data_IF_566935147540
#
_entry.id   IF_566935147540
#
_cell.length_a   1.000
_cell.length_b   1.000
_cell.length_c   1.000
_cell.angle_alpha   90.00
_cell.angle_beta   90.00
_cell.angle_gamma   90.00
#
_symmetry.space_group_name_H-M   'P 1'
#
loop_
_entity.id
_entity.type
_entity.pdbx_description
1 polymer ?
#
# COMPACT_ATOMS: atom_id res chain seq x y z
N UNK A 1 -32.24 22.19 0.23
CA UNK A 1 -31.11 21.21 0.18
C UNK A 1 -29.80 21.17 0.95
N UNK A 2 -29.84 20.48 2.09
CA UNK A 2 -28.42 20.75 2.70
C UNK A 2 -27.76 19.41 2.75
N UNK A 3 -26.21 19.32 2.42
CA UNK A 3 -25.44 18.44 2.45
C UNK A 3 -24.71 18.32 3.78
N UNK A 4 -24.41 17.16 3.94
CA UNK A 4 -23.42 16.49 5.51
C UNK A 4 -22.40 16.10 4.79
N UNK A 5 -21.39 16.00 5.31
CA UNK A 5 -20.04 15.98 5.08
C UNK A 5 -19.34 15.13 6.54
N UNK A 6 -18.73 13.85 6.12
CA UNK A 6 -18.86 13.06 7.57
C UNK A 6 -16.86 12.59 6.83
N UNK A 7 -16.31 13.13 7.64
CA UNK A 7 -15.23 13.13 7.72
C UNK A 7 -14.27 11.97 8.82
N UNK A 8 -13.75 10.86 8.28
CA UNK A 8 -13.04 10.00 9.25
C UNK A 8 -11.69 9.89 9.50
N UNK A 9 -10.92 9.65 10.04
CA UNK A 9 -9.53 9.64 10.70
C UNK A 9 -9.06 8.20 9.90
N UNK A 10 -7.56 7.92 10.27
CA UNK A 10 -6.88 7.16 9.76
C UNK A 10 -7.44 5.31 10.35
N UNK A 11 -8.12 5.33 11.73
CA UNK A 11 -8.50 4.64 12.21
C UNK A 11 -9.89 3.75 11.83
N UNK A 12 -10.52 4.78 10.58
CA UNK A 12 -11.90 4.73 10.37
C UNK A 12 -13.17 5.10 11.52
N UNK A 13 -12.27 6.25 12.55
CA UNK A 13 -13.35 7.39 13.17
C UNK A 13 -13.66 8.08 13.14
N UNK A 14 -15.02 8.47 12.99
CA UNK A 14 -15.45 9.66 12.93
C UNK A 14 -14.57 10.72 13.87
N UNK A 15 -13.85 11.68 13.05
CA UNK A 15 -13.35 13.04 12.82
C UNK A 15 -14.01 14.17 12.62
N UNK A 16 -14.80 14.30 11.70
CA UNK A 16 -15.59 15.48 12.06
C UNK A 16 -16.80 15.29 11.54
N UNK A 17 -17.53 16.27 11.66
CA UNK A 17 -19.41 16.08 10.70
C UNK A 17 -19.59 17.27 10.86
N UNK A 18 -20.27 18.13 9.33
CA UNK A 18 -19.90 19.15 9.01
C UNK A 18 -21.20 19.80 8.14
N UNK A 19 -22.85 19.97 8.79
CA UNK A 19 -23.24 19.89 7.65
C UNK A 19 -23.37 21.56 7.25
N UNK A 20 -24.11 21.89 6.15
CA UNK A 20 -23.52 22.78 5.02
C UNK A 20 -24.71 22.95 4.30
N UNK A 21 -25.28 24.35 3.83
CA UNK A 21 -26.65 24.61 2.46
C UNK A 21 -25.77 23.83 1.41
N UNK A 22 -26.97 23.59 0.36
CA UNK A 22 -26.48 23.41 -1.10
C UNK A 22 -25.66 24.01 -1.67
N UNK A 23 -25.72 25.77 -1.40
CA UNK A 23 -25.02 26.57 -2.35
C UNK A 23 -23.78 26.74 -1.68
N UNK A 24 -23.21 26.26 -0.63
CA UNK A 24 -22.02 26.01 0.27
C UNK A 24 -21.35 25.23 -0.50
N UNK A 25 -21.55 24.25 -0.58
CA UNK A 25 -21.05 22.45 -0.80
C UNK A 25 -19.74 23.35 -1.65
N UNK A 26 -19.71 23.45 -2.96
CA UNK A 26 -18.93 23.66 -3.77
C UNK A 26 -17.87 24.66 -3.27
N UNK A 27 -18.24 25.45 -2.68
CA UNK A 27 -17.02 26.35 -1.99
C UNK A 27 -16.26 25.96 -0.35
N UNK A 28 -17.00 24.81 0.14
CA UNK A 28 -16.60 24.44 1.03
C UNK A 28 -16.00 23.01 1.45
N UNK A 29 -16.42 22.10 0.31
CA UNK A 29 -15.98 20.94 -0.31
C UNK A 29 -13.99 20.78 -0.68
N UNK A 30 -13.68 21.66 -1.04
CA UNK A 30 -12.09 21.65 -1.12
C UNK A 30 -11.36 21.81 0.22
N UNK A 31 -12.02 22.65 1.18
CA UNK A 31 -11.30 22.49 2.44
C UNK A 31 -11.41 21.27 3.39
N UNK A 32 -12.98 20.82 2.98
CA UNK A 32 -12.65 19.50 3.71
C UNK A 32 -12.74 18.18 3.57
N UNK A 33 -11.95 18.15 1.76
CA UNK A 33 -11.12 17.39 1.09
C UNK A 33 -9.55 17.33 1.61
N UNK A 34 -9.43 18.49 1.72
CA UNK A 34 -7.64 19.04 2.36
C UNK A 34 -7.90 17.94 3.60
N UNK A 35 -8.65 18.73 4.63
CA UNK A 35 -8.74 18.14 5.97
C UNK A 35 -8.87 16.62 6.08
N UNK A 36 -9.50 15.80 5.13
CA UNK A 36 -9.67 14.33 5.12
C UNK A 36 -8.29 13.53 4.60
N UNK A 37 -7.39 14.49 3.52
CA UNK A 37 -5.85 14.29 3.73
C UNK A 37 -5.11 13.74 4.53
N UNK A 38 -5.50 15.18 5.24
CA UNK A 38 -4.31 15.75 6.35
C UNK A 38 -4.67 14.49 7.53
N UNK A 39 -5.94 13.69 7.58
CA UNK A 39 -6.15 12.67 8.71
C UNK A 39 -5.84 11.21 8.27
N UNK A 40 -5.45 11.23 6.93
CA UNK A 40 -5.27 9.86 6.11
C UNK A 40 -4.26 9.15 6.70
N UNK A 41 -4.04 7.35 6.86
CA UNK A 41 -2.77 7.28 7.47
C UNK A 41 -1.92 7.18 6.01
N UNK A 42 -1.03 7.32 6.40
CA UNK A 42 0.00 7.40 5.97
C UNK A 42 1.32 6.40 6.11
N UNK A 43 2.34 6.27 4.87
CA UNK A 43 3.38 5.29 5.34
C UNK A 43 4.54 5.86 6.34
N UNK A 44 5.28 5.40 7.19
CA UNK A 44 5.76 6.60 8.44
C UNK A 44 7.52 6.71 7.65
N UNK A 45 7.35 6.49 6.43
CA UNK A 45 8.71 6.78 6.00
C UNK A 45 8.78 7.24 4.55
N UNK A 46 9.78 7.98 3.67
CA UNK A 46 9.49 8.85 2.19
C UNK A 46 10.19 7.89 1.64
N UNK A 47 11.43 7.53 2.09
CA UNK A 47 12.12 6.83 0.94
C UNK A 47 11.94 5.33 0.92
N UNK A 48 11.33 4.42 0.63
CA UNK A 48 10.83 3.79 0.50
C UNK A 48 11.65 2.74 -1.01
N UNK A 49 12.85 1.78 -0.69
CA UNK A 49 13.18 0.93 -2.26
C UNK A 49 12.19 -0.72 -2.23
N UNK A 50 11.70 -0.89 -1.15
CA UNK A 50 10.76 -1.95 -1.52
C UNK A 50 9.76 -2.14 -0.11
N UNK A 51 8.64 -1.49 -0.71
CA UNK A 51 7.31 -2.07 -0.30
C UNK A 51 7.20 -3.26 -0.57
N UNK A 52 6.48 -4.21 0.67
CA UNK A 52 6.00 -5.17 0.71
C UNK A 52 4.59 -5.24 1.77
N UNK A 53 3.84 -5.39 0.69
CA UNK A 53 2.19 -5.75 0.73
C UNK A 53 1.62 -7.01 0.66
N UNK A 54 1.18 -7.71 2.01
CA UNK A 54 0.66 -8.70 2.17
C UNK A 54 -0.24 -9.37 1.19
N UNK A 55 -1.36 -8.04 1.59
CA UNK A 55 -3.04 -8.37 0.87
C UNK A 55 -3.27 -7.18 0.30
N UNK A 56 -3.91 -6.93 -1.42
CA UNK A 56 -4.05 -6.54 -1.93
C UNK A 56 -5.72 -6.88 -2.19
N UNK A 57 -6.49 -6.06 -2.15
CA UNK A 57 -8.17 -5.95 -2.28
C UNK A 57 -9.34 -5.10 -2.35
N UNK A 58 -10.38 -5.42 -3.24
CA UNK A 58 -11.71 -3.95 -3.04
C UNK A 58 -11.92 -3.54 -2.06
N UNK A 59 -11.89 -4.45 -1.10
CA UNK A 59 -12.50 -4.43 0.29
C UNK A 59 -10.89 -3.68 1.22
N UNK A 60 -9.91 -3.63 0.79
CA UNK A 60 -8.75 -2.95 1.08
C UNK A 60 -8.95 -1.04 0.27
N UNK A 61 -9.18 -1.04 -0.92
CA UNK A 61 -9.08 0.07 -1.48
C UNK A 61 -10.19 -0.23 -3.06
N UNK A 62 -10.51 1.27 -3.30
CA UNK A 62 -11.32 0.51 -4.76
C UNK A 62 -10.55 -0.38 -6.10
N UNK A 63 -8.88 0.46 -5.67
CA UNK A 63 -7.82 0.22 -6.98
C UNK A 63 -7.71 -1.00 -6.40
N UNK A 64 -7.74 -1.91 -5.29
CA UNK A 64 -7.10 -2.64 -4.57
C UNK A 64 -6.10 -2.77 -3.37
N UNK A 65 -5.57 -1.05 -3.49
CA UNK A 65 -4.57 -0.73 -2.74
C UNK A 65 -4.54 0.74 -3.01
N UNK A 66 -4.32 1.79 -1.94
CA UNK A 66 -4.73 2.96 -1.71
C UNK A 66 -3.39 3.87 -2.08
N UNK A 67 -3.63 4.81 -3.37
CA UNK A 67 -2.98 4.97 -4.64
C UNK A 67 -2.50 6.50 -3.47
N UNK A 68 -2.93 7.18 -3.09
CA UNK A 68 -2.39 8.07 -1.79
C UNK A 68 -1.16 7.66 -0.73
N UNK A 69 -1.32 6.35 -0.23
CA UNK A 69 -0.47 5.54 0.82
C UNK A 69 0.66 5.28 -0.45
N UNK A 70 0.30 4.62 -1.25
CA UNK A 70 1.58 3.63 -1.85
C UNK A 70 2.30 5.12 -2.70
N UNK A 71 1.93 6.41 -3.06
CA UNK A 71 2.37 7.37 -3.72
C UNK A 71 1.96 7.36 -5.36
N UNK A 72 1.61 6.28 -5.54
CA UNK A 72 1.31 5.59 -7.07
C UNK A 72 -0.25 5.59 -7.89
N UNK A 73 -0.21 7.33 -8.86
CA UNK A 73 -1.64 6.98 -9.32
C UNK A 73 -1.88 6.01 -10.25
N UNK A 74 -0.46 5.84 -11.42
CA UNK A 74 -0.73 5.20 -12.56
C UNK A 74 0.75 4.20 -12.53
N UNK A 75 1.02 3.56 -14.04
CA UNK A 75 2.05 2.69 -13.67
C UNK A 75 3.43 4.01 -14.03
N UNK A 76 3.20 5.02 -14.48
CA UNK A 76 3.65 6.23 -14.84
C UNK A 76 4.01 7.53 -14.32
N UNK A 77 3.35 7.19 -13.11
CA UNK A 77 3.69 8.04 -11.80
C UNK A 77 4.94 8.12 -11.26
N UNK A 78 5.68 9.55 -11.04
CA UNK A 78 6.79 9.40 -11.16
C UNK A 78 7.70 8.97 -9.96
N UNK A 79 9.01 8.01 -9.62
CA UNK A 79 9.56 7.64 -8.23
C UNK A 79 9.60 8.51 -7.71
N UNK A 80 9.63 10.14 -8.17
CA UNK A 80 9.94 11.06 -7.48
C UNK A 80 9.07 11.57 -6.49
N UNK A 81 9.17 11.67 -5.35
CA UNK A 81 7.87 12.03 -4.31
C UNK A 81 7.53 13.69 -4.47
N UNK A 82 6.64 13.40 -4.95
CA UNK A 82 5.82 14.90 -5.05
C UNK A 82 4.82 15.13 -3.70
N UNK A 83 5.84 14.51 -2.64
CA UNK A 83 5.15 15.18 -1.02
C UNK A 83 4.75 13.67 -0.62
N UNK A 84 4.35 12.85 -1.34
CA UNK A 84 3.70 11.47 -0.90
C UNK A 84 5.32 10.56 -0.84
N UNK A 85 5.18 8.92 -0.32
CA UNK A 85 6.21 8.33 -0.03
C UNK A 85 6.89 7.94 -1.62
N UNK A 86 7.90 8.03 -1.67
CA UNK A 86 8.71 7.37 -3.19
C UNK A 86 9.03 6.64 -3.06
N UNK A 87 8.63 5.56 -3.53
CA UNK A 87 8.46 4.15 -3.23
C UNK A 87 9.12 3.58 -4.72
N UNK A 88 10.46 2.88 -4.74
CA UNK A 88 11.13 2.49 -5.85
C UNK A 88 10.62 1.10 -6.09
N UNK A 89 10.30 0.20 -5.22
CA UNK A 89 9.61 -1.16 -5.91
C UNK A 89 8.79 -1.11 -4.57
N UNK A 90 7.27 -2.24 -5.51
CA UNK A 90 6.05 -2.68 -4.65
C UNK A 90 6.22 -3.84 -4.99
N UNK A 91 5.79 -5.09 -4.20
CA UNK A 91 6.24 -6.06 -4.27
C UNK A 91 4.45 -6.43 -3.30
N UNK A 92 3.39 -7.33 -4.29
CA UNK A 92 2.11 -7.38 -3.44
C UNK A 92 2.11 -9.14 -3.02
N UNK A 93 1.64 -9.34 -2.41
CA UNK A 93 1.81 -10.59 -1.84
C UNK A 93 0.65 -11.49 -1.97
N UNK A 94 -0.29 -11.02 -2.01
CA UNK A 94 -1.86 -11.94 -2.24
C UNK A 94 -3.00 -10.84 -2.20
N UNK A 95 -4.05 -11.52 -2.31
CA UNK A 95 -5.38 -10.93 -3.08
C UNK A 95 -6.78 -11.55 -1.75
N UNK A 96 -6.88 -10.51 -1.11
CA UNK A 96 -8.16 -10.76 -0.30
C UNK A 96 -9.33 -11.70 -0.59
N UNK A 97 -9.66 -12.26 0.15
CA UNK A 97 -11.08 -13.50 -0.25
C UNK A 97 -12.53 -12.75 -0.71
N UNK A 98 -12.18 -11.21 0.06
CA UNK A 98 -13.56 -10.59 0.12
C UNK A 98 -13.78 -9.38 -1.60
N UNK A 99 -12.22 -10.11 -1.83
CA UNK A 99 -12.36 -8.97 -3.06
C UNK A 99 -12.74 -10.01 -4.30
N UNK A 100 -13.30 -10.96 -4.20
CA UNK A 100 -13.92 -12.06 -4.86
C UNK A 100 -13.21 -12.58 -6.10
N UNK A 101 -12.10 -12.42 -5.75
CA UNK A 101 -10.95 -12.54 -7.47
C UNK A 101 -10.88 -11.24 -8.02
N UNK A 102 -11.43 -10.09 -7.78
CA UNK A 102 -11.23 -8.83 -8.32
C UNK A 102 -9.36 -8.19 -8.28
N UNK A 103 -8.52 -8.46 -8.80
CA UNK A 103 -7.71 -8.15 -8.51
C UNK A 103 -7.39 -6.50 -9.19
N UNK A 104 -8.44 -5.36 -9.47
CA UNK A 104 -8.10 -3.90 -10.07
C UNK A 104 -7.28 -3.37 -9.16
N UNK A 105 -5.84 -2.66 -10.24
CA UNK A 105 -4.74 -2.05 -9.85
C UNK A 105 -3.59 -3.43 -9.19
N UNK A 106 -3.78 -3.72 -9.47
CA UNK A 106 -2.61 -5.28 -9.24
C UNK A 106 -1.41 -4.67 -10.15
N UNK A 107 -1.79 -3.94 -11.05
CA UNK A 107 -0.61 -3.43 -12.55
C UNK A 107 0.01 -2.04 -11.41
N UNK A 108 -0.39 -1.73 -10.43
CA UNK A 108 0.63 -0.19 -9.66
C UNK A 108 2.02 -1.71 -9.14
N UNK A 109 1.42 -2.76 -8.68
CA UNK A 109 2.99 -3.51 -7.90
C UNK A 109 4.01 -3.53 -9.19
N UNK A 110 5.11 -3.84 -8.69
CA UNK A 110 6.47 -4.54 -9.79
C UNK A 110 6.55 -5.89 -9.80
N UNK A 111 6.30 -6.80 -8.63
CA UNK A 111 6.30 -7.78 -8.31
C UNK A 111 4.98 -8.53 -7.64
N UNK A 112 4.75 -9.89 -7.91
CA UNK A 112 3.58 -10.47 -7.28
C UNK A 112 3.86 -12.07 -7.42
N UNK A 113 2.97 -12.65 -6.61
CA UNK A 113 3.28 -14.13 -6.58
C UNK A 113 2.14 -15.08 -7.22
N UNK A 114 2.46 -16.34 -7.62
CA UNK A 114 1.41 -17.14 -8.49
C UNK A 114 0.66 -17.01 -7.47
N UNK A 115 0.38 -17.18 -6.38
CA UNK A 115 -0.42 -17.82 -5.49
C UNK A 115 -2.09 -16.88 -6.23
N UNK A 116 -1.37 -15.41 -5.74
CA UNK A 116 -2.18 -14.01 -5.83
C UNK A 116 -3.01 -14.35 -7.08
N UNK A 117 -1.95 -14.26 -8.40
CA UNK A 117 -2.16 -14.59 -9.41
C UNK A 117 -3.66 -15.31 -10.17
N UNK A 118 -3.40 -16.75 -9.44
CA UNK A 118 -4.22 -17.63 -9.43
C UNK A 118 -5.37 -17.54 -8.97
N UNK A 119 -5.39 -16.64 -7.63
CA UNK A 119 -7.11 -16.15 -6.96
C UNK A 119 -7.60 -15.37 -8.49
N UNK A 120 -6.98 -14.41 -8.90
CA UNK A 120 -7.38 -13.56 -10.16
C UNK A 120 -9.05 -14.50 -10.57
N UNK A 121 -10.00 -13.38 -10.64
CA UNK A 121 -10.93 -13.68 -11.82
C UNK A 121 -10.75 -12.13 -12.86
N UNK A 122 -10.16 -12.96 -13.37
CA UNK A 122 -9.94 -11.94 -14.74
C UNK A 122 -11.17 -11.12 -15.49
N UNK A 123 -12.30 -11.62 -15.91
CA UNK A 123 -13.07 -11.33 -15.80
C UNK A 123 -13.82 -9.92 -15.74
N UNK A 124 -13.99 -10.20 -13.83
CA UNK A 124 -14.00 -9.11 -12.83
C UNK A 124 -13.48 -7.87 -12.98
N UNK A 125 -11.86 -8.54 -12.73
CA UNK A 125 -11.46 -7.32 -13.37
C UNK A 125 -10.75 -6.75 -14.52
N UNK A 126 -11.37 -7.09 -15.17
CA UNK A 126 -11.12 -6.70 -16.79
C UNK A 126 -12.02 -5.32 -17.17
N UNK A 127 -13.42 -5.86 -16.34
CA UNK A 127 -14.41 -5.05 -16.75
C UNK A 127 -14.37 -4.13 -15.50
N UNK A 128 -13.95 -4.13 -14.99
CA UNK A 128 -13.66 -3.04 -13.68
C UNK A 128 -12.77 -2.13 -13.72
N UNK A 129 -11.57 -2.66 -14.66
CA UNK A 129 -10.51 -1.78 -15.41
C UNK A 129 -10.92 -1.22 -16.55
N UNK A 130 -11.75 -1.45 -17.31
CA UNK A 130 -12.71 -0.85 -18.75
C UNK A 130 -13.02 0.15 -18.14
N UNK A 131 -14.59 0.02 -17.34
CA UNK A 131 -15.45 0.98 -16.19
C UNK A 131 -14.39 2.03 -16.05
N UNK A 132 -13.33 2.04 -15.29
CA UNK A 132 -12.82 3.09 -14.70
C UNK A 132 -11.67 3.70 -15.49
N UNK A 133 -11.62 3.58 -16.96
CA UNK A 133 -10.94 3.98 -18.18
C UNK A 133 -9.32 3.45 -17.97
N UNK A 134 -9.06 2.60 -17.14
CA UNK A 134 -7.70 2.43 -16.58
C UNK A 134 -7.32 0.49 -16.61
N UNK A 135 -6.72 0.34 -17.79
CA UNK A 135 -6.55 -0.89 -18.53
C UNK A 135 -5.47 -1.49 -18.08
N UNK A 136 -4.03 -0.70 -17.37
CA UNK A 136 -2.96 -0.34 -16.39
C UNK A 136 -3.67 -1.21 -15.61
N UNK A 137 -4.54 -0.90 -14.74
CA UNK A 137 -4.08 -1.52 -13.46
C UNK A 137 -4.60 -3.22 -13.62
N UNK A 138 -4.90 -3.68 -14.88
CA UNK A 138 -5.20 -5.28 -15.13
C UNK A 138 -4.21 -5.62 -15.22
N UNK A 139 -2.45 -5.08 -15.44
CA UNK A 139 -1.41 -5.45 -16.20
C UNK A 139 -0.92 -6.90 -14.56
N UNK A 140 -0.49 -7.63 -15.37
CA UNK A 140 0.15 -8.99 -14.28
C UNK A 140 1.66 -8.66 -13.97
N UNK A 141 2.07 -8.04 -12.94
CA UNK A 141 3.61 -7.98 -12.66
C UNK A 141 4.49 -9.24 -13.15
N UNK A 142 5.71 -9.26 -12.53
CA UNK A 142 6.66 -9.83 -12.38
C UNK A 142 6.51 -10.92 -11.66
N UNK A 143 5.92 -12.43 -12.25
CA UNK A 143 4.99 -13.26 -11.27
C UNK A 143 6.15 -14.22 -10.72
N UNK A 144 6.15 -14.63 -9.13
CA UNK A 144 7.12 -15.31 -8.54
C UNK A 144 6.43 -16.70 -7.86
N UNK A 145 7.21 -18.01 -7.57
CA UNK A 145 6.47 -18.57 -6.73
C UNK A 145 6.51 -18.88 -5.66
N UNK A 146 7.45 -17.92 -4.89
CA UNK A 146 7.37 -17.90 -3.48
C UNK A 146 8.37 -16.13 -3.24
N UNK A 147 7.74 -15.67 -2.35
CA UNK A 147 7.96 -14.73 -1.58
C UNK A 147 9.80 -14.48 -1.87
N UNK A 148 10.46 -15.14 -1.35
CA UNK A 148 11.97 -15.25 -1.36
C UNK A 148 12.38 -14.97 -2.93
N UNK A 149 12.01 -15.28 -3.73
CA UNK A 149 12.60 -14.86 -5.29
C UNK A 149 11.55 -13.42 -5.69
N UNK A 150 10.49 -13.50 -5.53
CA UNK A 150 9.79 -12.28 -5.65
C UNK A 150 10.81 -10.91 -4.95
N UNK A 151 11.24 -11.28 -3.86
CA UNK A 151 12.10 -10.33 -2.90
C UNK A 151 13.36 -10.40 -3.06
N UNK A 152 14.06 -11.19 -3.37
CA UNK A 152 15.76 -11.01 -4.57
C UNK A 152 15.62 -11.00 -5.40
N UNK A 153 14.36 -10.82 -6.66
CA UNK A 153 14.34 -10.14 -7.80
C UNK A 153 14.38 -8.40 -7.57
N UNK A 154 13.08 -7.98 -6.53
CA UNK A 154 12.74 -6.68 -6.27
C UNK A 154 14.12 -5.99 -5.86
N UNK A 155 15.23 -6.94 -5.18
CA UNK A 155 16.16 -6.09 -4.35
C UNK A 155 17.15 -6.03 -5.92
N UNK A 156 17.65 -6.62 -6.45
CA UNK A 156 18.50 -6.29 -7.38
C UNK A 156 18.09 -5.60 -8.59
N UNK A 157 16.96 -4.98 -8.88
CA UNK A 157 16.72 -3.93 -9.29
C UNK A 157 16.55 -2.15 -8.27
N UNK A 158 17.05 -2.56 -7.65
CA UNK A 158 17.04 -0.83 -6.82
C UNK A 158 17.99 -0.36 -6.59
N UNK A 159 19.18 -1.19 -7.18
CA UNK A 159 20.38 -0.54 -7.55
C UNK A 159 21.48 -0.24 -6.11
N UNK A 160 20.97 -0.75 -5.02
CA UNK A 160 21.74 -0.50 -3.70
C UNK A 160 23.14 -1.14 -3.65
N UNK A 161 24.02 -0.44 -3.28
CA UNK A 161 25.41 -1.43 -3.63
C UNK A 161 25.87 -1.99 -1.97
N UNK A 162 24.74 -1.82 -1.21
CA UNK A 162 25.10 -2.29 0.47
C UNK A 162 23.52 -2.73 0.86
N UNK A 163 23.67 -4.34 0.50
CA UNK A 163 21.91 -4.63 1.25
C UNK A 163 21.48 -4.13 2.82
N UNK A 164 22.64 -3.75 4.08
CA UNK A 164 22.53 -3.71 5.18
C UNK A 164 21.64 -1.94 4.55
N UNK A 165 21.89 -0.94 3.86
CA UNK A 165 21.14 0.13 4.31
C UNK A 165 19.71 0.14 3.64
N UNK A 166 19.59 -1.15 2.80
CA UNK A 166 17.92 -1.38 2.28
C UNK A 166 16.68 -0.69 3.02
N UNK A 167 16.33 0.44 2.41
CA UNK A 167 14.99 0.68 3.33
C UNK A 167 13.36 -0.23 2.76
N UNK A 168 13.70 -1.27 3.63
CA UNK A 168 12.45 -2.14 2.92
C UNK A 168 10.81 -1.59 4.25
N UNK A 169 10.22 -1.66 4.18
CA UNK A 169 8.44 -1.52 4.80
C UNK A 169 7.88 -2.77 4.27
N UNK A 170 7.33 -3.65 5.28
CA UNK A 170 6.06 -4.48 5.00
C UNK A 170 4.91 -3.92 5.43
N UNK A 171 3.77 -4.13 5.14
CA UNK A 171 2.30 -3.36 6.04
C UNK A 171 1.90 -4.99 5.35
N UNK A 172 0.47 -4.94 6.42
CA UNK A 172 -0.52 -5.84 6.26
C UNK A 172 -1.01 -5.42 5.18
N UNK A 173 -1.59 -4.41 4.96
CA UNK A 173 -2.53 -3.89 3.63
C UNK A 173 -2.70 -2.18 3.56
N UNK A 174 -2.79 -1.88 2.98
CA UNK A 174 -2.94 -0.64 2.95
C UNK A 174 -4.35 0.41 3.77
N UNK A 175 -4.64 -0.62 4.08
CA UNK A 175 -5.84 0.05 4.98
C UNK A 175 -5.38 -0.13 6.54
N UNK A 176 -4.63 -1.38 7.12
CA UNK A 176 -3.69 -1.40 8.36
C UNK A 176 -2.59 -1.31 8.28
N UNK A 177 -2.11 0.05 9.18
CA UNK A 177 -0.60 0.70 8.77
C UNK A 177 -0.49 1.33 10.08
N UNK A 178 -1.89 0.81 11.10
CA UNK A 178 -0.73 0.60 12.83
C UNK A 178 0.16 -0.01 12.87
N UNK A 179 0.67 -0.89 12.39
CA UNK A 179 1.48 -2.06 12.16
C UNK A 179 2.41 -1.68 11.17
N UNK A 180 4.25 -1.79 11.27
CA UNK A 180 4.92 -1.29 9.97
C UNK A 180 6.13 -2.58 10.49
N UNK A 181 6.43 -3.40 9.55
CA UNK A 181 7.82 -4.06 9.67
C UNK A 181 8.90 -3.57 8.84
N UNK A 182 10.29 -2.85 9.76
CA UNK A 182 10.80 -2.11 8.34
C UNK A 182 12.57 -2.99 8.88
N UNK A 183 13.08 -2.65 7.52
CA UNK A 183 14.71 -3.19 7.70
C UNK A 183 15.36 -2.31 8.55
N UNK A 184 16.98 -2.50 9.09
CA UNK A 184 18.01 -2.20 10.00
C UNK A 184 18.06 -0.88 9.05
N UNK A 185 18.17 -0.64 7.64
CA UNK A 185 18.28 0.38 6.69
C UNK A 185 17.50 1.65 7.27
N UNK A 186 16.58 1.74 8.08
CA UNK A 186 15.72 3.02 9.03
C UNK A 186 16.15 3.29 10.29
N UNK A 187 16.84 2.34 11.17
CA UNK A 187 17.54 2.66 12.40
C UNK A 187 18.04 3.95 12.67
N UNK A 188 18.82 5.07 11.90
CA UNK A 188 19.03 6.67 12.09
C UNK A 188 17.73 6.83 12.00
N UNK A 189 16.65 6.64 11.27
CA UNK A 189 15.46 7.95 11.21
C UNK A 189 14.79 7.23 12.38
N UNK A 190 14.54 6.59 13.35
CA UNK A 190 13.99 6.13 14.39
C UNK A 190 14.35 6.91 15.60
N UNK A 191 15.74 7.55 15.80
CA UNK A 191 15.87 8.21 16.34
C UNK A 191 15.31 9.86 16.73
N UNK A 192 14.44 9.77 17.92
CA UNK A 192 14.09 11.24 18.25
C UNK A 192 11.92 11.73 17.61
N UNK A 193 12.04 10.01 17.10
CA UNK A 193 10.38 10.08 16.78
C UNK A 193 9.61 9.90 17.72
N UNK A 194 8.66 10.46 17.89
CA UNK A 194 7.73 10.41 18.96
C UNK A 194 6.05 9.92 18.08
N UNK A 195 6.12 9.92 17.09
CA UNK A 195 5.15 9.13 16.14
C UNK A 195 5.36 7.81 16.13
N UNK A 196 6.21 7.11 16.27
CA UNK A 196 6.35 5.56 16.47
C UNK A 196 6.83 4.88 17.89
N UNK A 197 6.11 3.69 17.88
CA UNK A 197 6.38 2.82 19.05
C UNK A 197 7.48 1.69 18.75
N UNK A 198 8.40 1.11 18.96
CA UNK A 198 9.18 0.19 18.88
C UNK A 198 8.61 -1.12 19.82
N UNK A 199 7.66 -2.01 19.24
CA UNK A 199 7.06 -2.78 19.97
C UNK A 199 7.58 -4.10 19.83
N UNK A 200 9.14 -4.73 18.88
CA UNK A 200 9.73 -5.82 18.88
C UNK A 200 11.11 -5.26 18.43
N UNK A 201 12.36 -6.50 18.57
CA UNK A 201 13.24 -6.19 18.67
C UNK A 201 13.66 -6.76 17.15
N UNK A 202 14.91 -5.73 15.99
CA UNK A 202 15.55 -6.75 15.38
C UNK A 202 15.24 -7.75 14.78
N UNK A 203 15.82 -8.69 13.96
CA UNK A 203 15.63 -10.42 13.65
C UNK A 203 15.60 -10.17 12.33
N UNK A 204 16.50 -11.45 11.93
CA UNK A 204 16.51 -11.69 10.32
C UNK A 204 15.72 -12.57 9.82
N UNK A 205 15.46 -12.38 8.54
CA UNK A 205 13.98 -12.46 7.71
C UNK A 205 14.20 -13.87 7.69
N UNK A 206 13.07 -14.56 7.96
CA UNK A 206 12.76 -15.95 7.58
C UNK A 206 11.66 -16.53 6.92
N UNK A 207 11.53 -17.88 6.38
CA UNK A 207 10.77 -18.19 4.90
C UNK A 207 10.85 -19.66 5.71
N UNK A 208 9.42 -19.99 5.40
CA UNK A 208 9.01 -21.74 5.30
C UNK A 208 9.53 -22.13 4.83
N UNK A 209 9.62 -23.43 4.48
CA UNK A 209 10.35 -24.44 2.99
C UNK A 209 9.58 -24.08 1.98
N UNK A 210 8.76 -23.38 1.73
CA UNK A 210 8.12 -23.26 0.61
C UNK A 210 8.66 -21.71 0.15
N UNK A 211 9.34 -21.50 0.79
CA UNK A 211 9.94 -19.73 0.82
C UNK A 211 9.45 -18.12 0.86
N UNK A 212 8.22 -18.52 1.81
CA UNK A 212 7.31 -17.55 1.76
C UNK A 212 7.81 -16.78 3.23
N UNK A 213 7.33 -15.57 3.45
CA UNK A 213 7.36 -14.43 4.79
C UNK A 213 6.03 -15.51 5.28
N UNK A 214 6.54 -15.65 7.09
CA UNK A 214 5.08 -15.80 7.55
C UNK A 214 4.31 -14.74 7.72
N UNK A 215 2.96 -15.08 7.99
CA UNK A 215 1.77 -14.20 8.53
C UNK A 215 2.41 -12.44 9.47
N UNK A 216 1.54 -11.40 8.40
CA UNK A 216 2.37 -10.49 9.01
C UNK A 216 2.18 -10.61 10.42
N UNK A 217 0.86 -10.67 11.15
CA UNK A 217 0.54 -10.85 12.55
C UNK A 217 1.50 -11.89 13.28
N UNK A 218 2.24 -12.76 12.74
CA UNK A 218 3.52 -13.93 13.40
C UNK A 218 4.80 -13.26 13.73
N UNK A 219 4.78 -11.90 13.12
CA UNK A 219 6.17 -11.14 13.20
C UNK A 219 6.49 -10.47 14.96
N UNK A 220 4.98 -10.67 15.88
CA UNK A 220 5.43 -9.93 16.91
C UNK A 220 6.33 -10.83 17.71
#
# INVERSE_FOLDING_TARGET
MFGLAIIENAYGKVADIKAMRGEDIIKEEPGLKKRSFELMAKLPFRNIDLLIIDNMGKDISGTGMDTNIIGRKDENSSKTANGNAGISRIFVRDLTSNSHGNACGIGLADFTTRKLVNKINFQETYINCVTALRPEGAKIPMTFESDKDAIEAAVSTCGIENAGNMKIVRIKSTLDLEKVIISEGYLDELNGRDDLEQISSAREITFDSSGNLPLFDMWG
#
